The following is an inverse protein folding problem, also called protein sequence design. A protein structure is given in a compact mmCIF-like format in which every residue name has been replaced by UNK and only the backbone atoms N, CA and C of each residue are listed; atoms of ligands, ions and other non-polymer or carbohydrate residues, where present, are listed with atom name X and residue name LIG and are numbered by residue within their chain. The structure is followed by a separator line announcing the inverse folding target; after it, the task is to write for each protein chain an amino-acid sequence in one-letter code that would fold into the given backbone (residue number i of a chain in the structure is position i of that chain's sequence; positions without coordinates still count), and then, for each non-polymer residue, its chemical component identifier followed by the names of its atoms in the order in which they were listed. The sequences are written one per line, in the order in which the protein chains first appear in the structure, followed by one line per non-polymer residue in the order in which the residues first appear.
data_IF_151656063086
#
_entry.id   IF_151656063086
#
_cell.length_a   1.000
_cell.length_b   1.000
_cell.length_c   1.000
_cell.angle_alpha   90.00
_cell.angle_beta   90.00
_cell.angle_gamma   90.00
#
_symmetry.space_group_name_H-M   'P 1'
#
loop_
_entity.id
_entity.type
_entity.pdbx_description
1 polymer ?
#
# COMPACT_ATOMS: atom_id res chain seq x y z
N UNK A 1 -11.75 18.92 -35.24
CA UNK A 1 -10.49 19.80 -35.72
C UNK A 1 -9.50 20.27 -35.87
N UNK A 2 -8.31 20.04 -34.80
CA UNK A 2 -7.61 19.21 -35.61
C UNK A 2 -6.46 18.54 -34.55
N UNK A 3 -6.36 17.27 -34.80
CA UNK A 3 -5.51 15.58 -33.70
C UNK A 3 -4.57 15.16 -34.64
N UNK A 4 -4.41 15.61 -35.99
CA UNK A 4 -3.35 14.80 -36.87
C UNK A 4 -1.74 15.52 -37.00
N UNK A 5 -1.54 16.28 -36.15
CA UNK A 5 -0.04 17.07 -36.44
C UNK A 5 1.02 16.33 -35.22
N UNK A 6 0.62 15.71 -34.29
CA UNK A 6 1.37 15.15 -33.16
C UNK A 6 1.99 14.28 -32.91
N UNK A 7 1.76 13.18 -34.39
CA UNK A 7 2.23 11.54 -34.03
C UNK A 7 3.66 11.28 -34.84
N UNK A 8 3.97 11.74 -36.04
CA UNK A 8 5.02 11.51 -36.70
C UNK A 8 6.27 11.50 -36.58
N UNK A 9 6.89 12.15 -35.61
CA UNK A 9 8.18 11.98 -35.24
C UNK A 9 9.37 11.00 -34.48
N UNK A 10 7.95 9.97 -33.94
CA UNK A 10 8.66 8.60 -33.47
C UNK A 10 8.89 8.19 -34.44
N UNK A 11 8.82 7.77 -35.54
CA UNK A 11 9.18 6.71 -36.49
C UNK A 11 10.86 6.98 -37.15
N UNK A 12 11.30 7.82 -36.69
CA UNK A 12 12.72 7.56 -37.37
C UNK A 12 13.84 7.89 -36.25
N UNK A 13 13.58 6.98 -35.52
CA UNK A 13 14.66 6.99 -34.70
C UNK A 13 14.81 5.06 -34.22
N UNK A 14 16.28 4.61 -34.55
CA UNK A 14 16.35 3.08 -34.72
C UNK A 14 15.52 2.15 -35.14
N UNK A 15 15.49 1.31 -36.12
CA UNK A 15 14.93 -0.25 -36.41
C UNK A 15 14.92 -1.19 -35.72
N UNK A 16 16.22 -1.18 -35.09
CA UNK A 16 16.55 -2.07 -34.28
C UNK A 16 16.22 -2.06 -32.65
N UNK A 17 15.62 -1.61 -32.01
CA UNK A 17 14.96 -1.73 -30.78
C UNK A 17 13.56 -2.15 -30.67
N UNK A 18 12.79 -2.15 -32.09
CA UNK A 18 11.37 -2.64 -31.93
C UNK A 18 11.46 -4.35 -31.71
N UNK A 19 12.43 -5.22 -32.03
CA UNK A 19 12.00 -6.59 -31.86
C UNK A 19 12.43 -7.29 -30.50
N UNK A 20 13.10 -6.06 -29.41
CA UNK A 20 13.38 -6.38 -28.33
C UNK A 20 12.29 -6.23 -27.10
N UNK A 21 11.89 -5.92 -27.46
CA UNK A 21 9.92 -5.27 -26.91
C UNK A 21 9.17 -6.81 -26.73
N UNK A 22 8.79 -7.50 -28.04
CA UNK A 22 8.41 -8.94 -27.55
C UNK A 22 9.03 -9.35 -27.05
N UNK A 23 10.02 -9.78 -26.82
CA UNK A 23 11.06 -11.03 -26.11
C UNK A 23 10.84 -10.53 -24.38
N UNK A 24 10.39 -9.47 -24.32
CA UNK A 24 10.12 -8.84 -22.39
C UNK A 24 9.13 -9.01 -22.71
N UNK A 25 8.16 -8.87 -23.29
CA UNK A 25 6.22 -8.74 -23.08
C UNK A 25 5.69 -10.27 -22.51
N UNK A 26 6.60 -11.07 -22.68
CA UNK A 26 6.33 -12.37 -23.09
C UNK A 26 6.69 -12.86 -21.02
N UNK A 27 7.36 -11.97 -20.63
CA UNK A 27 7.48 -12.04 -18.88
C UNK A 27 6.14 -11.23 -18.12
N UNK A 28 4.86 -11.68 -18.33
CA UNK A 28 3.75 -11.11 -17.75
C UNK A 28 3.60 -12.27 -16.82
N UNK A 29 3.71 -11.92 -15.58
CA UNK A 29 3.48 -12.09 -14.07
C UNK A 29 4.22 -12.32 -13.01
N UNK A 30 3.57 -12.72 -11.83
CA UNK A 30 4.43 -12.66 -10.94
C UNK A 30 5.64 -14.04 -10.97
N UNK A 31 6.69 -14.40 -10.76
CA UNK A 31 7.31 -14.97 -11.27
C UNK A 31 9.02 -14.75 -10.20
N UNK A 32 9.46 -15.88 -9.54
CA UNK A 32 10.32 -15.79 -8.40
C UNK A 32 10.82 -17.56 -8.47
N UNK A 33 12.48 -16.82 -8.37
CA UNK A 33 13.21 -18.07 -8.89
C UNK A 33 13.57 -18.52 -6.91
N UNK A 34 13.81 -19.99 -6.91
CA UNK A 34 13.05 -20.11 -5.47
C UNK A 34 14.99 -20.79 -5.30
N UNK A 35 15.61 -20.14 -4.42
CA UNK A 35 16.91 -20.57 -3.84
C UNK A 35 16.61 -22.10 -2.83
N UNK A 36 18.49 -22.17 -2.61
CA UNK A 36 18.59 -23.19 -2.29
C UNK A 36 17.16 -23.53 -0.97
N UNK A 37 16.54 -24.49 -0.80
CA UNK A 37 15.46 -25.19 0.36
C UNK A 37 14.76 -23.80 1.25
N UNK A 38 14.60 -22.79 0.26
CA UNK A 38 13.91 -21.62 1.23
C UNK A 38 12.42 -21.31 0.99
N UNK A 39 11.63 -22.22 -0.02
CA UNK A 39 10.55 -22.34 -0.43
C UNK A 39 9.26 -21.30 0.40
N UNK A 40 9.01 -21.77 1.40
CA UNK A 40 8.18 -21.16 2.22
C UNK A 40 8.44 -19.47 2.55
N UNK A 41 9.39 -18.89 2.52
CA UNK A 41 9.93 -17.90 2.59
C UNK A 41 9.57 -17.21 1.24
N UNK A 42 10.15 -17.97 0.28
CA UNK A 42 9.76 -17.61 -1.09
C UNK A 42 7.94 -16.83 -1.66
N UNK A 43 7.40 -18.37 -1.02
CA UNK A 43 5.57 -18.61 -1.21
C UNK A 43 5.04 -17.25 0.13
N UNK A 44 5.97 -16.68 0.89
CA UNK A 44 5.29 -15.48 1.49
C UNK A 44 5.73 -14.15 0.64
N UNK A 45 6.69 -14.06 0.18
CA UNK A 45 6.97 -13.23 -0.92
C UNK A 45 6.07 -12.49 -1.78
N UNK A 46 5.84 -14.08 -2.72
CA UNK A 46 4.98 -14.32 -3.67
C UNK A 46 3.72 -13.93 -3.43
N UNK A 47 2.76 -14.28 -2.37
CA UNK A 47 1.57 -14.04 -1.60
C UNK A 47 1.76 -12.56 -1.20
N UNK A 48 2.76 -12.27 -0.76
CA UNK A 48 2.79 -9.93 -0.55
C UNK A 48 3.02 -9.37 -1.40
N UNK A 49 3.61 -10.03 -2.94
CA UNK A 49 3.62 -9.44 -4.27
C UNK A 49 2.20 -9.66 -5.15
N UNK A 50 1.50 -10.31 -4.48
CA UNK A 50 0.12 -11.13 -5.38
C UNK A 50 -1.00 -10.19 -4.64
N UNK A 51 -0.80 -10.05 -3.11
CA UNK A 51 -1.42 -9.18 -2.39
C UNK A 51 -1.88 -7.74 -2.91
N UNK A 52 -0.29 -7.13 -2.75
CA UNK A 52 0.06 -5.69 -3.01
C UNK A 52 -0.11 -5.23 -4.18
N UNK A 53 0.06 -6.21 -5.59
CA UNK A 53 -0.29 -5.81 -6.90
C UNK A 53 -2.06 -6.00 -7.14
N UNK A 54 -3.01 -6.14 -6.33
CA UNK A 54 -4.37 -6.06 -6.11
C UNK A 54 -4.82 -7.85 -6.97
N UNK A 55 -3.84 -8.43 -7.18
CA UNK A 55 -4.37 -9.38 -8.25
C UNK A 55 -4.98 -10.46 -7.32
N UNK A 56 -4.98 -10.90 -6.10
CA UNK A 56 -5.89 -11.92 -4.89
C UNK A 56 -7.10 -10.92 -4.99
N UNK A 57 -7.35 -9.90 -4.88
CA UNK A 57 -8.53 -9.18 -5.06
C UNK A 57 -9.14 -9.88 -6.46
N UNK A 58 -8.73 -9.46 -7.39
CA UNK A 58 -9.37 -9.63 -8.59
C UNK A 58 -9.78 -10.68 -8.98
N UNK A 59 -8.84 -11.81 -8.34
CA UNK A 59 -9.29 -13.38 -8.27
C UNK A 59 -10.16 -13.49 -7.60
N UNK A 60 -10.49 -13.17 -6.30
CA UNK A 60 -11.60 -13.67 -5.47
C UNK A 60 -13.15 -12.56 -5.89
N UNK A 61 -12.97 -11.45 -5.99
CA UNK A 61 -14.00 -10.80 -6.22
C UNK A 61 -14.51 -11.08 -7.79
N UNK A 62 -14.03 -12.32 -8.51
CA UNK A 62 -14.32 -12.78 -9.66
C UNK A 62 -16.35 -12.62 -9.86
N UNK A 63 -17.09 -11.82 -10.62
CA UNK A 63 -18.48 -12.14 -10.90
C UNK A 63 -18.64 -13.43 -11.08
N UNK A 64 -18.90 -14.89 -10.35
CA UNK A 64 -19.96 -15.63 -10.45
C UNK A 64 -21.05 -15.44 -11.83
N UNK A 65 -21.64 -14.59 -11.28
CA UNK A 65 -22.90 -14.25 -11.87
C UNK A 65 -23.18 -12.81 -12.55
N UNK A 66 -24.09 -12.80 -13.51
CA UNK A 66 -24.43 -11.14 -13.94
C UNK A 66 -24.91 -10.30 -12.62
N UNK A 67 -24.03 -9.01 -12.56
CA UNK A 67 -24.52 -7.97 -12.10
C UNK A 67 -25.11 -6.64 -12.69
N UNK A 68 -25.87 -6.54 -13.00
CA UNK A 68 -26.47 -5.77 -13.14
C UNK A 68 -25.92 -4.22 -13.02
N UNK A 69 -25.89 -2.70 -14.38
CA UNK A 69 -25.35 -1.79 -14.02
C UNK A 69 -26.07 -0.80 -12.63
N UNK A 70 -27.54 -1.53 -12.36
CA UNK A 70 -27.76 -0.31 -11.32
C UNK A 70 -26.95 -0.89 -9.71
N UNK A 71 -26.75 -2.11 -10.03
CA UNK A 71 -26.24 -3.07 -8.57
C UNK A 71 -24.80 -2.84 -8.92
N UNK A 72 -24.17 -2.37 -9.83
CA UNK A 72 -22.83 -2.29 -9.83
C UNK A 72 -22.78 -0.45 -9.10
N UNK A 73 -23.19 -0.15 -9.30
CA UNK A 73 -23.24 1.37 -8.77
C UNK A 73 -23.61 1.85 -7.12
N UNK A 74 -24.84 0.89 -7.08
CA UNK A 74 -24.65 0.92 -5.07
C UNK A 74 -23.64 -0.20 -4.93
N UNK A 75 -23.06 -0.96 -4.83
CA UNK A 75 -21.92 -1.23 -4.69
C UNK A 75 -20.53 -0.94 -4.25
N UNK A 76 -20.23 0.21 -5.69
CA UNK A 76 -19.48 1.40 -5.45
C UNK A 76 -19.64 2.38 -4.68
N UNK A 77 -20.34 2.67 -4.46
CA UNK A 77 -21.20 3.78 -3.21
C UNK A 77 -20.92 2.95 -2.03
N UNK A 78 -21.52 1.97 -1.49
CA UNK A 78 -21.50 1.33 0.01
C UNK A 78 -19.47 0.76 -0.07
N UNK A 79 -18.41 0.80 -1.02
CA UNK A 79 -17.67 0.38 -0.65
C UNK A 79 -16.89 1.91 -0.63
N UNK A 80 -16.85 2.85 -1.29
CA UNK A 80 -16.70 3.83 -1.00
C UNK A 80 -17.09 4.61 0.24
N UNK A 81 -18.00 4.48 0.99
CA UNK A 81 -18.71 5.12 2.26
C UNK A 81 -17.79 3.97 2.96
N UNK A 82 -17.60 3.12 3.28
CA UNK A 82 -16.73 1.81 4.07
C UNK A 82 -15.29 2.38 4.24
N UNK A 83 -14.79 2.99 2.85
CA UNK A 83 -13.20 3.38 2.74
C UNK A 83 -13.42 4.79 3.77
N UNK A 84 -14.51 5.62 3.61
CA UNK A 84 -14.44 6.94 4.20
C UNK A 84 -14.24 7.00 5.78
N UNK A 85 -15.42 5.66 5.80
CA UNK A 85 -16.07 5.60 7.64
C UNK A 85 -14.52 5.28 8.50
N UNK A 86 -13.51 3.89 7.42
CA UNK A 86 -12.32 3.33 8.07
C UNK A 86 -11.27 4.46 8.21
N UNK A 87 -10.76 5.57 7.04
CA UNK A 87 -10.16 6.45 7.21
C UNK A 87 -10.15 7.41 8.31
N UNK A 88 -11.54 8.02 8.21
CA UNK A 88 -11.86 8.92 9.62
C UNK A 88 -11.46 8.39 10.79
N UNK A 89 -12.33 7.11 10.95
CA UNK A 89 -12.02 6.72 12.26
C UNK A 89 -10.53 6.22 12.52
N UNK A 90 -9.49 6.12 11.87
CA UNK A 90 -8.02 6.05 11.61
C UNK A 90 -7.49 7.32 11.89
N UNK A 91 -7.47 8.43 11.10
CA UNK A 91 -7.52 9.78 12.12
C UNK A 91 -7.93 10.59 13.16
N UNK A 92 -8.94 10.33 13.79
CA UNK A 92 -9.48 10.15 15.33
C UNK A 92 -8.62 9.52 16.14
N UNK A 93 -8.31 8.24 15.68
CA UNK A 93 -7.13 7.56 16.79
C UNK A 93 -5.77 8.06 16.52
N UNK A 94 -5.37 8.33 15.60
CA UNK A 94 -3.75 9.10 15.32
C UNK A 94 -4.40 10.05 15.98
N UNK A 95 -4.91 11.06 16.29
CA UNK A 95 -5.42 12.23 16.59
C UNK A 95 -5.52 11.92 18.63
N UNK A 96 -6.29 11.06 18.80
CA UNK A 96 -5.64 10.67 20.08
C UNK A 96 -4.66 10.08 21.14
N UNK A 97 -3.57 9.21 20.27
CA UNK A 97 -2.53 8.76 20.30
C UNK A 97 -1.72 9.57 20.44
N UNK A 98 -1.52 10.83 19.23
CA UNK A 98 -0.71 11.91 19.31
C UNK A 98 -1.28 12.32 20.85
N UNK A 99 -2.66 13.08 21.07
CA UNK A 99 -2.84 13.77 22.19
C UNK A 99 -2.10 12.38 23.10
N UNK A 100 -1.87 11.53 23.36
CA UNK A 100 -1.92 10.86 24.14
C UNK A 100 -0.03 11.05 24.69
N UNK A 101 0.54 10.58 23.84
CA UNK A 101 1.73 10.72 23.63
C UNK A 101 2.91 11.71 24.10
N UNK A 102 1.71 12.76 23.51
CA UNK A 102 2.49 14.22 23.93
C UNK A 102 1.89 14.42 25.46
N UNK A 103 1.13 14.16 26.08
CA UNK A 103 1.09 13.95 27.78
C UNK A 103 1.70 13.08 28.10
N UNK A 104 2.05 12.25 27.90
CA UNK A 104 2.80 10.86 29.06
C UNK A 104 4.18 11.66 28.31
N UNK A 105 4.55 11.98 27.68
CA UNK A 105 6.09 12.49 27.51
C UNK A 105 6.03 13.33 28.19
N UNK A 106 5.53 14.33 28.36
CA UNK A 106 5.43 15.86 29.21
C UNK A 106 5.06 15.54 31.16
N UNK A 107 3.97 14.60 31.33
CA UNK A 107 4.26 13.92 32.36
C UNK A 107 5.86 13.24 33.01
N UNK A 108 6.39 12.14 32.08
CA UNK A 108 7.87 11.25 32.29
C UNK A 108 8.85 12.70 32.61
N UNK A 109 8.78 13.53 32.22
CA UNK A 109 10.09 14.70 32.53
C UNK A 109 9.78 14.71 33.73
N UNK A 110 9.03 15.13 34.62
CA UNK A 110 7.85 15.25 35.74
C UNK A 110 8.30 14.50 36.93
N UNK A 111 8.81 12.99 36.58
CA UNK A 111 8.99 11.77 37.21
C UNK A 111 10.44 11.90 37.08
N UNK A 112 11.19 12.21 36.47
CA UNK A 112 12.57 12.24 36.17
C UNK A 112 13.18 13.23 36.98
N UNK A 113 12.60 14.16 36.94
CA UNK A 113 12.83 15.05 38.42
C UNK A 113 12.74 15.12 39.62
N UNK A 114 11.80 14.07 39.78
CA UNK A 114 11.54 14.11 41.30
C UNK A 114 12.41 13.07 41.53
N UNK A 115 12.46 11.96 40.84
CA UNK A 115 13.94 10.72 41.33
C UNK A 115 15.07 11.64 41.09
N UNK A 116 15.87 12.59 40.59
CA UNK A 116 17.14 12.82 40.68
C UNK A 116 17.50 13.92 41.69
N UNK A 117 15.99 14.57 42.81
CA UNK A 117 16.06 15.63 43.75
C UNK A 117 15.77 14.65 44.80
N UNK A 118 15.46 13.16 45.15
CA UNK A 118 15.63 12.45 45.89
C UNK A 118 16.50 11.89 46.03
N UNK A 119 17.49 12.01 45.04
CA UNK A 119 19.17 11.41 45.59
C UNK A 119 19.81 12.34 46.02
N UNK A 120 19.55 13.20 45.63
CA UNK A 120 20.13 14.64 46.71
C UNK A 120 20.20 15.18 48.41
N UNK A 121 19.02 14.28 48.68
CA UNK A 121 18.58 14.87 50.26
C UNK A 121 19.19 13.77 51.11
N UNK A 122 20.04 12.52 50.29
CA UNK A 122 20.25 11.22 50.92
C UNK A 122 21.43 11.27 51.41
N UNK A 123 22.35 13.11 51.29
CA UNK A 123 23.87 13.38 51.48
C UNK A 123 24.19 14.17 51.93
N UNK A 124 23.10 14.50 53.13
CA UNK A 124 23.53 15.11 54.32
C UNK A 124 23.44 14.35 55.65
#
# INVERSE_FOLDING_TARGET
MNTVGKQVWGFMRNPSVVTLSSVNQQWRGIKMRVGDRRLEQVLIIMERKMKTSGMERLIKNRETHHLKNSEKKIIARKNLQLRLKSQDLARKLQSILIKKVRVCAAGAFETALKESLLDCDLLI
#
